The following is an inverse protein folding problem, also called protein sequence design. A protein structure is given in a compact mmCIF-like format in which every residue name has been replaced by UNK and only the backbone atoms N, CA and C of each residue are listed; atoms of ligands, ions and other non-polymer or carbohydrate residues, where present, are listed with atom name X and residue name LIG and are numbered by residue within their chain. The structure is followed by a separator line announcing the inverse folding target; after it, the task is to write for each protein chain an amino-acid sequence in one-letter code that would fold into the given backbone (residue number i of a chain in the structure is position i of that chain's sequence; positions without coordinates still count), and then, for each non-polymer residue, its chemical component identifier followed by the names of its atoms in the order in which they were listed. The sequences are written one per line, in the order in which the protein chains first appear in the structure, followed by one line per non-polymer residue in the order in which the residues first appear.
data_IF_414051938664
#
_entry.id   IF_414051938664
#
_cell.length_a   1.000
_cell.length_b   1.000
_cell.length_c   1.000
_cell.angle_alpha   90.00
_cell.angle_beta   90.00
_cell.angle_gamma   90.00
#
_symmetry.space_group_name_H-M   'P 1'
#
loop_
_entity.id
_entity.type
_entity.pdbx_description
1 polymer ?
#
# COMPACT_ATOMS: atom_id res chain seq x y z
N UNK A 1 44.64 3.90 -49.47
CA UNK A 1 45.01 3.40 -47.93
C UNK A 1 44.77 3.75 -46.60
N UNK A 2 43.22 3.90 -46.51
CA UNK A 2 42.42 3.20 -45.52
C UNK A 2 43.14 3.20 -44.24
N UNK A 3 41.90 3.90 -43.37
CA UNK A 3 42.28 3.04 -42.16
C UNK A 3 41.35 4.90 -41.23
N UNK A 4 39.77 4.58 -42.54
CA UNK A 4 38.52 5.53 -41.35
C UNK A 4 37.27 4.81 -41.62
N UNK A 5 37.32 3.68 -41.64
CA UNK A 5 36.10 3.33 -41.96
C UNK A 5 35.59 1.56 -41.48
N UNK A 6 36.42 1.61 -40.34
CA UNK A 6 35.94 0.10 -39.07
C UNK A 6 36.28 0.73 -37.75
N UNK A 7 34.90 1.89 -37.24
CA UNK A 7 35.31 2.43 -35.91
C UNK A 7 33.63 3.09 -36.24
N UNK A 8 32.58 2.22 -36.52
CA UNK A 8 30.49 2.59 -36.52
C UNK A 8 29.96 1.06 -36.60
N UNK A 9 30.65 -0.13 -36.11
CA UNK A 9 30.20 -1.58 -36.56
C UNK A 9 30.46 -2.08 -35.02
N UNK A 10 30.44 -1.53 -34.32
CA UNK A 10 30.72 -2.29 -32.97
C UNK A 10 29.70 -1.19 -31.30
N UNK A 11 28.93 -0.22 -31.84
CA UNK A 11 28.30 0.68 -30.99
C UNK A 11 26.52 0.15 -31.35
N UNK A 12 26.26 -1.00 -31.67
CA UNK A 12 25.03 -1.56 -31.60
C UNK A 12 24.82 -2.87 -30.40
N UNK A 13 26.37 -3.31 -29.82
CA UNK A 13 26.39 -4.42 -29.05
C UNK A 13 25.51 -3.63 -27.94
N UNK A 14 24.45 -4.39 -27.18
CA UNK A 14 24.75 -4.77 -25.83
C UNK A 14 24.11 -3.18 -25.01
N UNK A 15 22.96 -2.29 -25.31
CA UNK A 15 22.27 -1.56 -24.83
C UNK A 15 21.15 -1.93 -24.50
N UNK A 16 20.26 -3.23 -24.60
CA UNK A 16 19.70 -4.08 -23.73
C UNK A 16 20.28 -4.53 -22.52
N UNK A 17 21.49 -5.23 -22.34
CA UNK A 17 21.71 -5.55 -21.40
C UNK A 17 22.29 -4.66 -19.75
N UNK A 18 22.69 -3.47 -20.28
CA UNK A 18 22.36 -2.48 -19.61
C UNK A 18 21.58 -1.86 -19.34
N UNK A 19 20.87 -1.58 -19.70
CA UNK A 19 18.91 -1.25 -19.70
C UNK A 19 18.63 -1.95 -18.26
N UNK A 20 17.88 -1.22 -16.92
CA UNK A 20 17.31 -1.74 -16.24
C UNK A 20 15.57 -2.40 -16.33
N UNK A 21 15.04 -2.82 -16.13
CA UNK A 21 13.89 -3.74 -16.05
C UNK A 21 12.78 -2.31 -16.11
N UNK A 22 11.66 -2.40 -16.98
CA UNK A 22 10.56 -1.32 -16.27
C UNK A 22 9.98 -1.82 -15.26
N UNK A 23 9.99 -2.59 -14.49
CA UNK A 23 9.57 -2.87 -13.35
C UNK A 23 10.71 -2.26 -12.42
N UNK A 24 11.97 -2.64 -12.55
CA UNK A 24 13.11 -1.96 -11.09
C UNK A 24 13.05 -0.57 -11.28
N UNK A 25 12.99 0.06 -12.89
CA UNK A 25 12.52 1.90 -13.18
C UNK A 25 11.17 2.09 -12.04
N UNK A 26 10.02 1.19 -12.37
CA UNK A 26 8.93 1.51 -12.15
C UNK A 26 9.03 1.64 -10.59
N UNK A 27 9.83 0.81 -9.48
CA UNK A 27 9.93 0.38 -8.42
C UNK A 27 10.29 1.87 -7.84
N UNK A 28 11.81 2.86 -8.32
CA UNK A 28 12.23 3.55 -7.75
C UNK A 28 11.48 5.10 -8.66
N UNK A 29 10.78 4.71 -8.95
CA UNK A 29 9.47 5.88 -9.52
C UNK A 29 8.55 6.12 -7.95
N UNK A 30 8.20 4.87 -7.94
CA UNK A 30 7.41 4.50 -6.65
C UNK A 30 8.08 5.13 -5.39
N UNK A 31 9.39 4.67 -4.87
CA UNK A 31 10.29 5.45 -4.43
C UNK A 31 10.48 6.68 -4.10
N UNK A 32 10.53 7.35 -5.41
CA UNK A 32 10.89 8.82 -5.05
C UNK A 32 9.56 9.79 -4.78
N UNK A 33 8.64 8.67 -5.16
CA UNK A 33 6.91 9.85 -5.31
C UNK A 33 6.49 9.26 -3.94
N UNK A 34 7.14 8.54 -3.22
CA UNK A 34 6.52 8.39 -1.72
C UNK A 34 6.48 9.64 -0.96
N UNK A 35 5.51 9.89 -0.33
CA UNK A 35 5.37 11.13 0.60
C UNK A 35 5.94 11.41 1.57
N UNK A 36 5.80 10.16 2.37
CA UNK A 36 6.59 9.73 3.42
C UNK A 36 8.02 9.49 3.67
N UNK A 37 8.25 9.60 2.23
CA UNK A 37 10.20 9.94 2.19
C UNK A 37 10.56 11.78 1.49
N UNK A 38 9.59 12.68 1.90
CA UNK A 38 9.51 13.51 1.71
C UNK A 38 10.22 14.46 2.75
N UNK A 39 11.59 14.79 2.08
CA UNK A 39 12.26 15.58 3.33
C UNK A 39 11.82 17.15 3.19
N UNK A 40 11.64 17.45 4.77
CA UNK A 40 11.21 19.34 4.01
C UNK A 40 12.02 19.94 5.24
N UNK A 41 12.87 20.59 4.83
CA UNK A 41 14.09 20.88 5.59
C UNK A 41 13.51 22.72 6.32
N UNK A 42 13.55 22.76 7.55
CA UNK A 42 13.18 23.79 8.38
C UNK A 42 11.87 23.68 9.32
N UNK A 43 11.52 22.37 9.14
CA UNK A 43 10.59 21.73 10.56
C UNK A 43 11.27 20.99 11.45
N UNK A 44 11.47 22.01 12.33
CA UNK A 44 12.02 21.39 13.81
C UNK A 44 11.32 19.99 14.06
N UNK A 45 11.71 19.46 15.43
CA UNK A 45 10.90 18.38 16.06
C UNK A 45 9.45 18.14 16.41
N UNK A 46 8.61 19.58 15.91
CA UNK A 46 7.13 19.42 15.81
C UNK A 46 6.89 19.14 14.38
N UNK A 47 6.66 17.78 14.23
CA UNK A 47 6.36 16.94 12.86
C UNK A 47 4.85 16.34 12.65
N UNK A 48 3.95 17.45 13.40
CA UNK A 48 2.24 17.21 12.72
C UNK A 48 2.11 17.88 11.56
N UNK A 49 2.25 19.13 11.12
CA UNK A 49 1.46 20.04 10.18
C UNK A 49 2.50 20.35 9.39
N UNK A 50 3.00 19.58 8.21
CA UNK A 50 3.19 19.86 7.06
C UNK A 50 4.05 18.47 6.28
N UNK A 51 3.21 17.26 6.67
CA UNK A 51 2.98 16.17 6.11
C UNK A 51 3.37 16.20 3.98
N UNK A 52 3.94 15.68 3.55
CA UNK A 52 3.86 15.75 2.09
C UNK A 52 2.61 15.74 1.26
N UNK A 53 1.96 16.52 0.27
CA UNK A 53 1.17 16.05 0.06
C UNK A 53 0.71 14.47 -0.09
N UNK A 54 -0.52 13.58 0.49
CA UNK A 54 -0.82 12.34 0.70
C UNK A 54 -1.14 12.31 -0.93
N UNK A 55 -2.04 12.92 -1.55
CA UNK A 55 -2.27 12.55 -2.72
C UNK A 55 -1.57 12.11 -4.07
N UNK A 56 -0.46 12.44 -3.95
CA UNK A 56 0.64 12.04 -4.84
C UNK A 56 0.60 11.10 -5.30
N UNK A 57 0.59 9.79 -4.45
CA UNK A 57 0.28 8.42 -4.82
C UNK A 57 -1.34 7.53 -5.32
N UNK A 58 -2.14 8.90 -5.09
CA UNK A 58 -3.66 9.09 -5.45
C UNK A 58 -3.53 9.05 -7.12
N UNK A 59 -3.01 9.97 -7.35
CA UNK A 59 -2.60 10.77 -8.75
C UNK A 59 -1.99 9.20 -9.62
N UNK A 60 -0.91 9.05 -8.81
CA UNK A 60 -0.20 8.22 -9.58
C UNK A 60 -0.92 6.93 -9.65
N UNK A 61 -1.56 6.49 -8.71
CA UNK A 61 -2.92 5.11 -9.00
C UNK A 61 -3.10 5.75 -10.03
N UNK A 62 -4.27 6.64 -10.46
CA UNK A 62 -5.10 7.20 -11.33
C UNK A 62 -4.08 7.13 -12.81
N UNK A 63 -2.74 7.40 -13.17
CA UNK A 63 -2.28 7.64 -14.16
C UNK A 63 -1.81 6.44 -14.38
N UNK A 64 -1.04 5.27 -13.59
CA UNK A 64 -1.48 3.78 -13.83
C UNK A 64 -2.65 3.24 -13.92
N UNK A 65 -3.71 3.56 -13.81
CA UNK A 65 -5.32 2.72 -14.01
C UNK A 65 -5.29 3.10 -15.71
N UNK A 66 -5.25 4.47 -15.69
CA UNK A 66 -5.27 4.89 -17.13
C UNK A 66 -4.72 4.35 -18.05
N UNK A 67 -3.15 4.01 -17.70
CA UNK A 67 -2.30 3.40 -18.75
C UNK A 67 -2.54 1.67 -18.46
N UNK A 68 -3.46 1.53 -17.90
CA UNK A 68 -3.73 0.11 -17.85
C UNK A 68 -4.74 -0.42 -18.63
N UNK A 69 -5.72 0.66 -18.35
CA UNK A 69 -7.19 0.52 -19.28
C UNK A 69 -7.03 1.01 -21.01
N UNK A 70 -5.78 0.99 -21.25
CA UNK A 70 -5.65 1.63 -22.76
C UNK A 70 -4.81 0.26 -23.29
N UNK A 71 -4.05 1.04 -24.38
CA UNK A 71 -4.14 -0.55 -25.23
C UNK A 71 -1.90 -0.91 -25.03
N UNK A 72 -2.30 -1.39 -24.09
CA UNK A 72 -1.58 -1.97 -23.50
C UNK A 72 -1.00 -3.68 -23.56
N UNK A 73 -0.15 -4.08 -24.02
CA UNK A 73 0.42 -5.59 -24.24
C UNK A 73 0.13 -5.90 -23.07
N UNK A 74 -0.07 -7.61 -23.12
CA UNK A 74 -0.24 -8.61 -21.59
C UNK A 74 1.16 -8.51 -20.85
N UNK A 75 1.99 -8.45 -21.56
CA UNK A 75 3.45 -8.35 -20.95
C UNK A 75 3.72 -7.24 -20.18
N UNK A 76 3.83 -5.78 -21.07
CA UNK A 76 3.61 -4.63 -20.12
C UNK A 76 2.78 -4.30 -18.68
N UNK A 77 1.78 -4.72 -18.95
CA UNK A 77 0.69 -5.40 -17.52
C UNK A 77 1.16 -5.99 -17.04
N UNK A 78 1.68 -6.89 -17.22
CA UNK A 78 2.25 -7.62 -15.71
C UNK A 78 3.92 -6.87 -15.15
N UNK A 79 4.33 -6.05 -15.65
CA UNK A 79 5.13 -5.12 -14.92
C UNK A 79 4.69 -3.94 -14.46
N UNK A 80 3.72 -3.28 -14.75
CA UNK A 80 3.02 -2.31 -14.10
C UNK A 80 1.89 -2.10 -13.72
N UNK A 81 0.91 -3.47 -13.67
CA UNK A 81 -0.14 -3.43 -12.56
C UNK A 81 0.70 -3.74 -11.25
N UNK A 82 1.62 -4.90 -11.08
CA UNK A 82 2.57 -5.16 -9.38
C UNK A 82 2.33 -3.34 -8.59
N UNK A 83 3.02 -2.61 -9.33
CA UNK A 83 3.17 -1.21 -9.20
C UNK A 83 2.38 -0.58 -7.76
N UNK A 84 0.89 -0.72 -8.48
CA UNK A 84 -0.24 -0.25 -7.70
C UNK A 84 -0.04 -0.68 -6.26
N UNK A 85 0.35 -2.31 -5.77
CA UNK A 85 0.53 -2.89 -4.65
C UNK A 85 1.45 -2.03 -3.88
N UNK A 86 2.21 -1.24 -4.12
CA UNK A 86 3.72 -0.48 -3.81
C UNK A 86 3.14 0.47 -3.24
N UNK A 87 2.42 1.25 -3.76
CA UNK A 87 1.63 2.89 -3.82
C UNK A 87 1.13 3.03 -2.44
N UNK A 88 1.36 3.84 -1.22
CA UNK A 88 1.13 4.36 -0.18
C UNK A 88 -0.38 4.98 -0.14
N UNK A 89 -0.94 4.27 0.11
CA UNK A 89 -2.04 5.43 0.91
C UNK A 89 -2.43 6.06 1.81
N UNK A 90 -2.86 7.79 1.80
CA UNK A 90 -2.60 8.17 2.92
C UNK A 90 -3.97 8.48 3.41
N UNK A 91 -4.37 8.01 4.49
CA UNK A 91 -5.69 8.53 5.46
C UNK A 91 -5.99 9.92 5.21
N UNK A 92 -4.72 10.75 5.06
CA UNK A 92 -4.80 12.19 5.59
C UNK A 92 -5.18 12.96 3.81
N UNK A 93 -5.15 11.95 3.32
CA UNK A 93 -5.70 12.52 1.63
C UNK A 93 -6.58 13.30 1.23
N UNK A 94 -6.81 13.98 0.30
CA UNK A 94 -8.31 14.71 0.16
C UNK A 94 -9.56 13.66 -0.06
N UNK A 95 -10.34 14.15 0.67
CA UNK A 95 -11.69 12.96 0.40
C UNK A 95 -12.47 12.77 -0.92
N UNK A 96 -12.54 13.89 -2.09
CA UNK A 96 -12.77 13.90 -3.02
C UNK A 96 -11.90 13.26 -3.78
N UNK A 97 -9.97 13.39 -3.76
CA UNK A 97 -9.24 12.33 -4.04
C UNK A 97 -9.00 10.72 -4.21
N UNK A 98 -9.53 10.63 -2.31
CA UNK A 98 -9.79 8.97 -2.26
C UNK A 98 -10.96 8.36 -2.93
N UNK A 99 -12.18 9.25 -2.83
CA UNK A 99 -13.45 9.02 -3.20
C UNK A 99 -13.65 8.15 -5.12
N UNK A 100 -12.56 9.66 -6.04
CA UNK A 100 -12.27 9.37 -6.94
C UNK A 100 -11.45 8.00 -7.68
N UNK A 101 -10.15 8.06 -6.57
CA UNK A 101 -9.60 7.03 -6.72
C UNK A 101 -10.10 5.09 -6.76
N UNK A 102 -11.08 5.37 -5.31
CA UNK A 102 -11.71 3.93 -4.90
C UNK A 102 -12.83 3.53 -6.51
N UNK A 103 -13.71 5.16 -6.78
CA UNK A 103 -14.43 4.60 -7.87
C UNK A 103 -13.72 3.82 -9.38
N UNK A 104 -12.56 4.43 -9.46
CA UNK A 104 -11.87 4.16 -10.85
C UNK A 104 -11.21 2.62 -10.54
N UNK A 105 -10.80 2.70 -9.41
CA UNK A 105 -10.33 1.17 -8.57
C UNK A 105 -10.99 0.00 -8.84
N UNK A 106 -12.23 0.58 -8.46
CA UNK A 106 -13.51 -0.33 -8.58
C UNK A 106 -14.06 -0.76 -10.07
N UNK A 107 -14.24 0.25 -11.00
CA UNK A 107 -13.98 -0.01 -12.07
C UNK A 107 -13.47 -0.77 -12.69
N UNK A 108 -12.18 -0.34 -12.32
CA UNK A 108 -10.68 -1.41 -13.31
C UNK A 108 -10.80 -3.16 -12.38
N UNK A 109 -11.54 -3.29 -11.25
CA UNK A 109 -11.44 -4.52 -10.76
C UNK A 109 -12.65 -5.20 -10.96
N UNK A 110 -13.56 -4.47 -11.18
CA UNK A 110 -14.93 -5.35 -11.75
C UNK A 110 -14.76 -5.62 -13.63
N UNK A 111 -14.38 -4.94 -14.28
CA UNK A 111 -13.66 -4.73 -15.28
C UNK A 111 -12.73 -6.03 -16.20
N UNK A 112 -12.10 -6.68 -14.59
CA UNK A 112 -10.77 -7.58 -14.58
C UNK A 112 -9.91 -6.75 -16.16
N UNK A 113 -9.27 -5.61 -15.84
CA UNK A 113 -8.21 -5.56 -16.86
C UNK A 113 -7.25 -5.54 -16.98
N UNK A 114 -6.39 -6.20 -15.39
CA UNK A 114 -5.29 -7.01 -15.08
C UNK A 114 -5.94 -8.54 -14.90
N UNK A 115 -4.98 -9.19 -15.84
CA UNK A 115 -5.37 -10.96 -16.18
C UNK A 115 -4.53 -11.58 -15.25
N UNK A 116 -3.12 -11.67 -14.78
CA UNK A 116 -2.04 -12.11 -14.15
C UNK A 116 -2.66 -11.92 -12.42
N UNK A 117 -2.31 -13.18 -11.96
CA UNK A 117 -2.91 -13.39 -10.59
C UNK A 117 -1.85 -11.98 -9.76
N UNK A 118 -0.33 -11.36 -10.00
CA UNK A 118 0.21 -10.40 -9.78
C UNK A 118 -0.17 -9.24 -9.08
N UNK A 119 -0.61 -8.96 -10.54
CA UNK A 119 -1.42 -7.43 -10.57
C UNK A 119 -2.91 -7.51 -9.79
N UNK A 120 -3.44 -8.53 -10.30
CA UNK A 120 -4.89 -8.21 -9.77
C UNK A 120 -4.37 -8.44 -8.42
N UNK A 121 -3.74 -9.03 -7.84
CA UNK A 121 -3.51 -9.23 -6.20
C UNK A 121 -3.00 -7.66 -5.64
N UNK A 122 -2.57 -6.85 -6.18
CA UNK A 122 -2.06 -5.79 -6.50
C UNK A 122 -3.52 -4.83 -6.13
N UNK A 123 -4.16 -4.96 -7.28
CA UNK A 123 -5.38 -4.25 -7.40
C UNK A 123 -6.34 -4.30 -6.44
N UNK A 124 -6.46 -5.30 -5.87
CA UNK A 124 -7.29 -6.14 -4.71
C UNK A 124 -6.71 -5.40 -3.61
N UNK A 125 -5.71 -5.13 -3.57
CA UNK A 125 -4.90 -4.84 -1.92
C UNK A 125 -5.48 -3.12 -2.30
N UNK A 126 -5.02 -2.05 -3.47
CA UNK A 126 -5.74 -0.73 -3.35
C UNK A 126 -6.78 -0.38 -3.25
N UNK A 127 -7.60 -1.72 -3.72
CA UNK A 127 -8.78 -1.68 -3.45
C UNK A 127 -9.72 -1.67 -1.92
N UNK A 128 -8.90 -2.38 -1.13
CA UNK A 128 -9.80 -3.02 -0.26
C UNK A 128 -8.85 -1.54 0.76
N UNK A 129 -7.87 -1.26 0.70
CA UNK A 129 -7.05 -0.19 1.73
C UNK A 129 -7.96 0.89 1.39
N UNK A 130 -8.42 1.80 0.18
CA UNK A 130 -9.29 2.67 0.00
C UNK A 130 -10.83 2.46 0.38
N UNK A 131 -11.37 1.15 0.61
CA UNK A 131 -12.63 1.05 0.95
C UNK A 131 -12.38 1.20 2.25
N UNK A 132 -11.73 0.55 3.02
CA UNK A 132 -11.69 0.84 4.39
C UNK A 132 -11.41 2.49 4.95
N UNK A 133 -11.03 3.03 4.38
CA UNK A 133 -10.40 4.65 4.26
C UNK A 133 -11.92 5.43 4.01
N UNK A 134 -12.61 4.97 2.73
CA UNK A 134 -14.13 5.47 2.67
C UNK A 134 -15.13 5.11 3.70
N UNK A 135 -14.82 4.21 3.78
CA UNK A 135 -15.86 3.37 4.93
C UNK A 135 -15.23 4.54 6.58
N UNK A 136 -14.10 4.91 6.59
CA UNK A 136 -14.19 5.49 7.93
C UNK A 136 -14.58 7.07 7.78
N UNK A 137 -14.42 7.58 6.70
CA UNK A 137 -15.05 9.21 5.82
C UNK A 137 -16.42 8.97 6.50
N UNK A 138 -17.19 8.02 5.73
CA UNK A 138 -18.71 7.69 6.16
C UNK A 138 -18.79 7.94 7.29
N UNK A 139 -18.21 6.89 8.73
CA UNK A 139 -18.81 7.24 10.07
C UNK A 139 -18.31 8.50 10.23
N UNK A 140 -17.35 8.63 10.25
CA UNK A 140 -16.88 10.47 10.68
C UNK A 140 -17.72 11.74 10.33
N UNK A 141 -18.26 11.19 9.19
CA UNK A 141 -19.66 12.37 8.88
C UNK A 141 -20.58 11.87 9.76
N UNK A 142 -20.83 10.88 9.80
CA UNK A 142 -22.28 10.42 10.65
C UNK A 142 -22.18 11.57 12.29
N UNK A 143 -21.10 11.17 12.92
CA UNK A 143 -20.63 11.43 14.17
C UNK A 143 -21.30 13.14 13.99
N UNK A 144 -20.49 13.97 13.34
CA UNK A 144 -20.52 15.24 13.40
C UNK A 144 -22.24 16.11 13.19
N UNK A 145 -23.22 14.99 12.68
CA UNK A 145 -24.27 15.11 12.74
C UNK A 145 -25.21 14.94 13.77
N UNK A 146 -24.46 14.42 14.57
CA UNK A 146 -25.48 14.29 16.20
C UNK A 146 -25.56 14.90 16.94
N UNK A 147 -24.69 16.38 16.67
CA UNK A 147 -24.69 17.68 18.29
C UNK A 147 -25.82 18.67 17.56
N UNK A 148 -27.09 17.90 16.97
CA UNK A 148 -28.15 18.59 17.31
C UNK A 148 -29.46 18.84 17.29
N UNK A 149 -29.54 17.48 18.58
CA UNK A 149 -30.99 17.49 19.26
C UNK A 149 -30.93 17.97 20.31
N UNK A 150 -31.48 19.45 20.77
CA UNK A 150 -32.04 19.95 21.71
C UNK A 150 -33.36 19.41 21.90
N UNK A 151 -33.91 18.34 22.68
CA UNK A 151 -35.29 18.89 23.56
C UNK A 151 -35.47 18.43 25.00
N UNK A 152 -36.44 19.44 24.95
CA UNK A 152 -36.97 20.02 26.38
C UNK A 152 -37.20 18.87 27.56
N UNK A 153 -36.89 18.76 28.53
CA UNK A 153 -37.40 18.19 29.98
C UNK A 153 -39.15 18.35 29.98
N UNK A 154 -39.89 17.92 29.72
CA UNK A 154 -40.99 17.24 30.60
C UNK A 154 -41.32 16.29 30.48
N UNK A 155 -41.71 15.89 31.51
CA UNK A 155 -42.58 16.05 32.84
C UNK A 155 -43.21 14.41 32.91
N UNK A 156 -43.81 13.88 34.09
CA UNK A 156 -44.64 12.93 34.64
C UNK A 156 -46.10 12.74 33.81
N UNK A 157 -46.02 11.03 33.29
CA UNK A 157 -47.53 10.78 34.43
C UNK A 157 -47.37 9.06 34.42
N UNK A 158 -47.88 8.08 35.71
CA UNK A 158 -47.78 6.82 35.26
C UNK A 158 -49.32 6.44 34.16
N UNK A 159 -49.18 5.07 33.75
CA UNK A 159 -50.59 4.18 33.92
C UNK A 159 -49.97 2.86 33.14
N UNK A 160 -50.15 2.00 34.37
CA UNK A 160 -50.18 0.66 33.97
C UNK A 160 -50.86 -0.47 33.05
N UNK A 161 -51.12 -1.19 32.36
CA UNK A 161 -51.46 -2.54 32.43
C UNK A 161 -50.65 -3.58 31.36
N UNK A 162 -50.89 -4.86 31.86
CA UNK A 162 -50.90 -5.71 31.02
C UNK A 162 -50.39 -6.70 30.21
N UNK A 163 -49.43 -7.30 29.88
CA UNK A 163 -49.74 -9.00 29.47
C UNK A 163 -48.60 -9.17 28.25
N UNK A 164 -48.11 -10.54 28.56
CA UNK A 164 -48.02 -11.27 27.51
C UNK A 164 -46.42 -11.49 27.06
N UNK A 165 -45.85 -12.54 27.90
CA UNK A 165 -44.52 -13.57 27.63
C UNK A 165 -44.62 -14.23 26.08
N UNK A 166 -44.03 -14.30 25.25
CA UNK A 166 -43.30 -15.34 24.38
C UNK A 166 -42.20 -15.42 24.47
N UNK A 167 -41.43 -16.00 25.22
CA UNK A 167 -40.26 -16.48 24.72
C UNK A 167 -39.88 -17.70 23.61
N UNK A 168 -39.54 -17.56 23.02
CA UNK A 168 -39.19 -18.87 21.76
C UNK A 168 -37.70 -19.13 21.14
N UNK A 169 -36.64 -19.38 21.93
CA UNK A 169 -35.67 -20.44 21.41
C UNK A 169 -36.12 -21.59 20.06
N UNK A 170 -34.83 -21.61 19.07
CA UNK A 170 -35.29 -23.46 18.93
C UNK A 170 -33.84 -24.06 19.88
N UNK A 171 -33.81 -25.29 20.15
CA UNK A 171 -32.82 -25.59 21.35
C UNK A 171 -32.42 -27.05 20.32
N UNK A 172 -31.42 -27.55 19.90
CA UNK A 172 -30.94 -28.69 19.39
C UNK A 172 -31.14 -29.46 18.22
N UNK A 173 -29.79 -29.47 17.59
CA UNK A 173 -29.78 -30.91 17.44
C UNK A 173 -28.05 -31.53 17.31
N UNK A 174 -27.42 -32.06 18.24
CA UNK A 174 -26.02 -32.32 18.06
C UNK A 174 -26.26 -33.70 16.80
N UNK A 175 -25.06 -34.07 16.06
CA UNK A 175 -24.63 -35.25 15.31
C UNK A 175 -23.39 -35.27 15.66
N UNK A 176 -22.67 -35.93 16.20
CA UNK A 176 -21.52 -36.86 16.66
C UNK A 176 -21.15 -37.49 15.13
N UNK A 177 -18.85 -37.93 16.11
CA UNK A 177 -17.86 -38.50 15.08
C UNK A 177 -17.50 -38.27 13.70
N UNK A 178 -16.54 -38.25 13.95
CA UNK A 178 -15.26 -38.93 14.06
C UNK A 178 -14.11 -38.37 13.61
N UNK A 179 -12.92 -38.37 13.87
CA UNK A 179 -11.25 -38.58 13.33
C UNK A 179 -11.41 -37.34 11.98
N UNK A 180 -9.92 -37.34 12.07
CA UNK A 180 -8.04 -37.79 12.46
C UNK A 180 -7.47 -37.26 12.51
N UNK A 181 -6.66 -37.57 13.43
CA UNK A 181 -4.94 -37.02 14.09
C UNK A 181 -4.18 -36.35 13.51
N UNK A 182 -3.99 -34.97 14.21
CA UNK A 182 -2.26 -34.49 14.11
C UNK A 182 -1.49 -35.30 13.76
N UNK A 183 -0.68 -34.96 12.63
CA UNK A 183 0.90 -35.61 12.41
C UNK A 183 1.71 -34.16 12.85
N UNK A 184 2.48 -34.10 14.39
CA UNK A 184 3.35 -33.45 14.69
C UNK A 184 4.74 -34.22 13.74
N UNK A 185 5.31 -33.79 12.87
CA UNK A 185 6.82 -34.44 12.66
C UNK A 185 8.04 -33.24 13.12
N UNK A 186 7.98 -34.21 13.92
CA UNK A 186 9.51 -33.87 14.71
C UNK A 186 10.97 -34.21 13.51
N UNK A 187 11.34 -33.60 13.37
CA UNK A 187 12.69 -33.62 13.00
C UNK A 187 13.82 -32.86 13.27
N UNK A 188 14.64 -33.04 14.14
CA UNK A 188 15.57 -32.72 15.26
C UNK A 188 16.89 -32.81 14.38
N UNK A 189 17.93 -31.97 13.66
CA UNK A 189 18.92 -31.86 13.43
C UNK A 189 19.87 -30.39 13.62
N UNK A 190 20.78 -30.90 14.71
CA UNK A 190 21.63 -29.88 14.78
C UNK A 190 21.99 -29.54 13.26
N UNK A 191 22.20 -27.92 13.68
CA UNK A 191 23.57 -27.24 12.94
C UNK A 191 24.14 -26.37 13.06
N UNK A 192 24.94 -26.51 14.34
CA UNK A 192 25.89 -25.63 14.88
C UNK A 192 26.54 -24.80 14.13
N UNK A 193 26.11 -23.50 13.39
CA UNK A 193 27.41 -22.65 12.84
C UNK A 193 27.24 -21.50 13.38
N UNK A 194 28.69 -21.15 13.68
CA UNK A 194 28.85 -19.60 14.78
C UNK A 194 28.55 -18.59 14.11
N UNK A 195 27.97 -17.69 14.56
CA UNK A 195 28.46 -16.40 14.66
C UNK A 195 29.26 -15.65 14.99
N UNK A 196 30.34 -15.47 13.58
CA UNK A 196 31.35 -14.58 14.15
C UNK A 196 30.97 -13.01 13.97
N UNK A 197 31.30 -12.38 15.09
CA UNK A 197 30.94 -10.71 14.92
C UNK A 197 32.19 -10.14 14.59
N UNK A 198 32.40 -9.79 13.62
CA UNK A 198 33.38 -8.94 13.63
C UNK A 198 33.68 -7.93 13.88
N UNK A 199 33.84 -7.46 15.12
CA UNK A 199 34.11 -5.58 15.81
C UNK A 199 34.46 -4.48 14.42
N UNK A 200 34.09 -3.71 14.53
CA UNK A 200 34.73 -2.86 14.93
C UNK A 200 35.70 -2.21 13.95
N UNK A 201 35.51 -1.57 12.73
CA UNK A 201 36.10 -0.92 12.04
C UNK A 201 35.42 0.14 11.31
N UNK A 202 34.42 1.16 11.82
CA UNK A 202 33.82 2.71 11.10
C UNK A 202 34.41 3.50 12.06
N UNK A 203 35.20 4.84 11.48
CA UNK A 203 35.47 6.14 12.17
C UNK A 203 37.19 6.33 11.66
N UNK A 204 37.34 5.71 10.82
CA UNK A 204 38.69 7.36 10.40
C UNK A 204 38.48 7.48 9.15
N UNK A 205 37.74 7.55 8.12
CA UNK A 205 37.51 8.29 6.59
C UNK A 205 36.94 9.44 7.15
N UNK A 206 35.95 9.95 7.83
CA UNK A 206 35.70 10.51 8.02
C UNK A 206 36.51 12.46 8.69
N UNK A 207 37.37 11.76 9.17
CA UNK A 207 38.17 13.08 9.86
C UNK A 207 39.50 13.16 9.24
N UNK A 208 39.62 12.18 7.92
CA UNK A 208 40.65 12.95 7.14
C UNK A 208 40.28 13.85 5.90
N UNK A 209 39.22 13.95 5.68
CA UNK A 209 38.41 14.54 4.93
C UNK A 209 37.85 16.02 5.21
N UNK A 210 37.93 16.41 6.77
CA UNK A 210 38.10 17.76 7.61
C UNK A 210 39.06 18.52 7.79
N UNK A 211 40.28 17.73 7.53
CA UNK A 211 41.66 17.86 8.19
C UNK A 211 42.33 19.10 6.71
N UNK A 212 41.91 18.92 5.21
CA UNK A 212 42.60 19.64 4.61
C UNK A 212 42.38 21.09 4.27
N UNK A 213 41.32 21.92 5.09
CA UNK A 213 40.94 22.86 4.59
C UNK A 213 41.75 24.10 5.72
N UNK A 214 42.87 23.72 6.18
CA UNK A 214 43.86 24.96 6.88
C UNK A 214 45.34 25.22 6.29
N UNK A 215 45.45 25.62 5.13
CA UNK A 215 46.49 26.71 4.56
C UNK A 215 46.35 27.54 3.64
#
# INVERSE_FOLDING_TARGET
MTSIRESLEDDDADVDEDMQSLATIGACLVDWTDPRKCYTPGLGLDTEKKAANGDIHLNFALDILERLSGNMTKEEKKAVAPLLGKLYISPTSSEEKIRETFDEVSIAVNDKIVSDTTGRNALNKIHVSLGKIVANLGEAGADDRRVSRSVSVVGDERTETEGRTVVTEPRIKEGDEESQATNASRMDEDSDEGTVIQGKERDTLVDDLLSEEEL
#
